data_IF_521985723492
#
_entry.id   IF_521985723492
#
_cell.length_a   1.000
_cell.length_b   1.000
_cell.length_c   1.000
_cell.angle_alpha   90.00
_cell.angle_beta   90.00
_cell.angle_gamma   90.00
#
_symmetry.space_group_name_H-M   'P 1'
#
loop_
_entity.id
_entity.type
_entity.pdbx_description
1 polymer ?
#
# COMPACT_ATOMS: atom_id res chain seq x y z
N UNK A 1 15.43 31.49 -11.52
CA UNK A 1 16.40 30.29 -12.24
C UNK A 1 17.26 29.63 -10.94
N UNK A 2 17.17 29.91 -10.08
CA UNK A 2 17.92 29.02 -9.05
C UNK A 2 16.95 28.06 -8.26
N UNK A 3 16.13 28.84 -7.23
CA UNK A 3 15.16 27.74 -6.19
C UNK A 3 14.75 26.84 -7.08
N UNK A 4 14.15 26.67 -7.98
CA UNK A 4 13.55 25.14 -8.67
C UNK A 4 14.18 24.27 -8.82
N UNK A 5 15.71 24.14 -9.04
CA UNK A 5 16.54 23.02 -8.62
C UNK A 5 16.57 22.40 -7.62
N UNK A 6 16.59 22.93 -6.30
CA UNK A 6 16.63 22.89 -4.86
C UNK A 6 15.61 21.51 -4.86
N UNK A 7 14.54 22.00 -5.10
CA UNK A 7 13.38 20.95 -4.48
C UNK A 7 13.47 20.03 -5.52
N UNK A 8 13.71 20.02 -6.64
CA UNK A 8 13.75 18.48 -7.58
C UNK A 8 14.73 17.95 -6.65
N UNK A 9 15.78 18.37 -6.27
CA UNK A 9 17.22 17.56 -5.95
C UNK A 9 16.39 16.97 -4.71
N UNK A 10 15.67 17.57 -3.23
CA UNK A 10 15.56 17.23 -2.24
C UNK A 10 14.30 16.35 -2.69
N UNK A 11 13.06 16.47 -3.27
CA UNK A 11 12.19 15.04 -3.68
C UNK A 11 13.23 13.78 -4.01
N UNK A 12 14.59 14.05 -4.90
CA UNK A 12 14.96 12.87 -5.48
C UNK A 12 15.65 12.22 -4.07
N UNK A 13 16.53 13.53 -3.17
CA UNK A 13 17.20 13.02 -2.21
C UNK A 13 16.48 12.33 -0.86
N UNK A 14 15.10 12.81 -0.65
CA UNK A 14 14.57 12.51 0.31
C UNK A 14 14.23 11.16 -0.14
N UNK A 15 13.54 11.05 -1.34
CA UNK A 15 13.38 9.92 -1.85
C UNK A 15 14.70 8.67 -1.25
N UNK A 16 15.54 8.83 -1.77
CA UNK A 16 16.91 7.73 -1.11
C UNK A 16 16.99 7.64 -0.11
N UNK A 17 16.80 8.91 0.13
CA UNK A 17 16.97 8.55 2.11
C UNK A 17 15.91 7.64 2.47
N UNK A 18 14.46 7.82 2.41
CA UNK A 18 13.33 7.36 2.46
C UNK A 18 13.42 6.20 2.24
N UNK A 19 14.43 5.60 1.02
CA UNK A 19 14.31 3.84 0.62
C UNK A 19 15.36 3.59 1.20
N UNK A 20 16.50 4.08 1.87
CA UNK A 20 17.11 3.74 2.39
C UNK A 20 17.12 3.11 3.69
N UNK A 21 16.29 4.04 4.50
CA UNK A 21 15.56 3.96 5.70
C UNK A 21 14.69 3.04 5.55
N UNK A 22 13.37 2.83 4.53
CA UNK A 22 12.51 1.86 4.75
C UNK A 22 13.42 0.66 4.61
N UNK A 23 14.54 -0.17 3.61
CA UNK A 23 15.58 -0.87 3.35
C UNK A 23 16.17 -0.98 4.85
N UNK A 24 16.76 -0.19 5.21
CA UNK A 24 17.32 -0.41 6.30
C UNK A 24 16.92 -0.85 8.00
N UNK A 25 15.19 -0.60 8.01
CA UNK A 25 14.60 -0.93 8.78
C UNK A 25 14.05 -2.13 8.76
N UNK A 26 13.60 -2.56 7.24
CA UNK A 26 13.50 -3.93 6.88
C UNK A 26 14.84 -5.09 7.44
N UNK A 27 15.82 -4.59 7.18
CA UNK A 27 17.12 -5.51 7.48
C UNK A 27 16.83 -5.36 9.05
N UNK A 28 16.33 -4.51 9.82
CA UNK A 28 16.56 -4.77 11.30
C UNK A 28 15.53 -5.39 11.91
N UNK A 29 14.21 -5.43 11.49
CA UNK A 29 12.69 -5.97 12.26
C UNK A 29 13.06 -7.40 11.98
N UNK A 30 14.63 -8.25 11.33
CA UNK A 30 14.08 -9.77 11.27
C UNK A 30 13.64 -10.43 10.26
N UNK A 31 12.39 -9.88 9.79
CA UNK A 31 11.14 -10.19 8.95
C UNK A 31 11.70 -10.92 7.99
N UNK A 32 12.96 -10.88 7.67
CA UNK A 32 14.04 -11.67 6.50
C UNK A 32 14.02 -12.91 7.22
N UNK A 33 13.86 -13.43 8.75
CA UNK A 33 14.55 -14.38 8.88
C UNK A 33 13.33 -15.83 8.93
N UNK A 34 13.13 -15.86 7.45
CA UNK A 34 12.20 -17.34 6.75
C UNK A 34 13.64 -17.61 5.85
N UNK A 35 14.19 -18.91 6.65
CA UNK A 35 15.30 -19.42 6.23
C UNK A 35 16.58 -19.21 5.30
N UNK A 36 17.22 -20.16 4.57
CA UNK A 36 18.68 -20.01 4.15
C UNK A 36 18.46 -19.60 2.57
N UNK A 37 18.95 -18.01 2.55
CA UNK A 37 19.04 -17.71 0.76
C UNK A 37 20.23 -18.43 0.41
N UNK A 38 19.75 -18.71 -0.99
CA UNK A 38 21.07 -19.63 -1.88
C UNK A 38 21.34 -17.96 -3.14
N UNK A 39 22.27 -17.83 -3.19
CA UNK A 39 23.37 -16.98 -4.53
C UNK A 39 22.61 -17.35 -6.05
N UNK A 40 22.21 -16.87 -6.66
CA UNK A 40 22.01 -16.74 -7.93
C UNK A 40 22.75 -15.21 -8.59
N UNK A 41 23.95 -15.42 -8.36
CA UNK A 41 24.49 -14.27 -9.50
C UNK A 41 24.27 -13.73 -11.02
N UNK A 42 23.78 -12.99 -11.02
CA UNK A 42 23.14 -12.55 -12.41
C UNK A 42 24.48 -11.92 -13.36
N UNK A 43 25.14 -12.74 -13.86
CA UNK A 43 26.59 -12.72 -14.15
C UNK A 43 25.51 -12.41 -16.05
N UNK A 44 24.99 -11.23 -16.07
CA UNK A 44 25.01 -10.94 -17.50
C UNK A 44 26.45 -9.74 -18.10
N UNK A 45 27.34 -10.67 -18.57
CA UNK A 45 27.84 -10.82 -19.59
C UNK A 45 28.72 -11.69 -20.96
N UNK A 46 28.63 -11.25 -22.20
CA UNK A 46 28.72 -11.86 -23.16
C UNK A 46 29.60 -12.43 -23.28
N UNK A 47 30.25 -14.40 -23.15
CA UNK A 47 31.07 -14.84 -23.50
C UNK A 47 30.91 -16.10 -24.48
N UNK A 48 31.74 -16.23 -25.71
CA UNK A 48 31.34 -16.50 -26.97
C UNK A 48 31.72 -18.14 -26.75
N UNK A 49 30.64 -18.57 -27.93
CA UNK A 49 30.84 -20.10 -28.25
C UNK A 49 31.61 -20.58 -28.25
N UNK A 50 32.54 -21.98 -28.18
CA UNK A 50 33.30 -22.61 -28.34
C UNK A 50 32.61 -23.78 -28.25
N UNK A 51 32.80 -25.57 -28.52
CA UNK A 51 32.07 -26.67 -28.17
C UNK A 51 33.14 -27.70 -28.43
N UNK A 52 33.08 -28.32 -27.44
CA UNK A 52 34.04 -29.79 -27.14
C UNK A 52 33.74 -30.12 -26.20
N UNK A 53 33.66 -32.17 -25.39
CA UNK A 53 33.33 -33.61 -26.37
C UNK A 53 33.23 -34.42 -25.90
N UNK A 54 32.33 -35.34 -25.84
CA UNK A 54 32.16 -36.80 -25.41
C UNK A 54 32.67 -36.60 -23.67
N UNK A 55 32.22 -37.79 -23.45
CA UNK A 55 31.68 -39.58 -23.76
C UNK A 55 30.99 -40.06 -22.80
N UNK A 56 29.87 -41.30 -23.03
CA UNK A 56 29.85 -42.60 -22.73
C UNK A 56 29.70 -43.02 -21.58
N UNK A 57 29.26 -43.76 -21.38
CA UNK A 57 28.23 -45.18 -21.67
C UNK A 57 26.89 -45.25 -20.52
N UNK A 58 25.89 -45.23 -20.31
CA UNK A 58 25.16 -46.88 -21.03
C UNK A 58 25.35 -48.19 -20.07
N UNK A 59 24.49 -49.42 -19.34
CA UNK A 59 23.03 -48.98 -19.69
C UNK A 59 22.44 -49.13 -18.43
N UNK A 60 21.44 -50.22 -17.90
CA UNK A 60 20.17 -50.44 -18.74
C UNK A 60 18.91 -50.42 -17.68
N UNK A 61 17.90 -51.28 -17.82
CA UNK A 61 17.03 -52.17 -17.16
C UNK A 61 15.80 -51.67 -16.48
N UNK A 62 14.56 -51.94 -17.64
CA UNK A 62 12.98 -51.58 -16.79
C UNK A 62 12.86 -52.56 -15.65
N UNK A 63 12.15 -52.40 -14.91
CA UNK A 63 10.98 -52.23 -13.96
C UNK A 63 10.01 -50.95 -13.43
N UNK A 64 8.38 -51.72 -13.31
CA UNK A 64 7.56 -51.21 -13.39
C UNK A 64 7.21 -49.81 -12.77
N UNK A 65 6.32 -48.73 -12.98
CA UNK A 65 5.63 -47.47 -12.25
C UNK A 65 5.15 -48.00 -10.87
N UNK A 66 5.45 -47.34 -10.24
CA UNK A 66 4.31 -46.69 -8.86
C UNK A 66 4.86 -44.88 -8.80
N UNK A 67 4.05 -44.41 -9.56
CA UNK A 67 4.20 -42.25 -9.41
C UNK A 67 3.72 -42.34 -8.05
N UNK A 68 4.48 -42.13 -6.99
CA UNK A 68 3.95 -41.78 -5.77
C UNK A 68 4.06 -40.03 -5.96
N UNK A 69 3.15 -39.68 -6.35
CA UNK A 69 3.13 -37.96 -6.08
C UNK A 69 3.86 -37.55 -5.08
N UNK A 70 4.87 -36.89 -4.66
CA UNK A 70 5.55 -35.90 -3.51
C UNK A 70 4.92 -34.84 -3.82
N UNK A 71 4.06 -34.40 -3.11
CA UNK A 71 3.49 -33.06 -3.22
C UNK A 71 4.85 -32.16 -2.74
N UNK A 72 5.39 -31.69 -4.25
CA UNK A 72 6.04 -30.80 -3.84
C UNK A 72 5.84 -29.54 -3.19
N UNK A 73 6.52 -29.43 -2.09
CA UNK A 73 6.11 -28.19 -1.53
C UNK A 73 6.44 -26.87 -2.18
N UNK A 74 5.58 -25.60 -2.14
CA UNK A 74 5.75 -24.71 -3.00
C UNK A 74 6.91 -23.91 -2.44
N UNK A 75 7.97 -23.39 -3.12
CA UNK A 75 9.32 -22.75 -3.10
C UNK A 75 9.35 -22.12 -1.44
N UNK A 76 10.33 -22.06 -1.05
CA UNK A 76 10.09 -20.86 0.77
C UNK A 76 10.92 -19.84 0.31
N UNK A 77 10.14 -18.88 -0.08
CA UNK A 77 11.16 -17.41 -0.46
C UNK A 77 12.31 -17.11 0.64
N UNK A 78 13.60 -17.45 0.67
CA UNK A 78 14.91 -17.13 1.46
C UNK A 78 15.40 -15.75 1.72
N UNK A 79 14.85 -14.60 1.74
CA UNK A 79 15.27 -13.87 1.14
C UNK A 79 16.13 -13.12 2.56
N UNK A 80 17.44 -12.80 2.48
CA UNK A 80 18.00 -12.04 3.56
C UNK A 80 18.86 -11.02 3.03
N UNK A 81 18.91 -9.55 3.67
CA UNK A 81 19.15 -8.53 3.35
C UNK A 81 20.82 -8.26 3.87
N UNK A 82 21.52 -7.75 2.85
CA UNK A 82 23.19 -7.59 4.02
C UNK A 82 23.31 -6.04 4.22
N UNK A 83 23.40 -5.63 5.37
CA UNK A 83 23.79 -4.66 5.94
C UNK A 83 24.84 -3.78 5.31
N UNK A 84 26.22 -4.00 4.66
CA UNK A 84 27.17 -3.60 4.15
C UNK A 84 26.09 -3.24 3.17
N UNK A 85 25.34 -3.41 2.35
CA UNK A 85 24.75 -2.84 1.52
C UNK A 85 23.81 -1.93 1.75
N UNK A 86 23.37 -1.32 2.92
CA UNK A 86 22.38 -0.97 3.40
C UNK A 86 22.31 1.07 3.17
N UNK A 87 23.83 1.32 2.76
CA UNK A 87 23.74 2.52 2.17
C UNK A 87 23.98 2.97 0.64
N UNK A 88 23.53 1.64 -0.20
CA UNK A 88 23.63 2.28 -1.66
C UNK A 88 22.47 2.28 -2.31
N UNK A 89 22.00 3.45 -2.67
CA UNK A 89 20.74 3.42 -3.35
C UNK A 89 19.94 2.52 -4.32
N UNK A 90 20.68 1.81 -4.78
CA UNK A 90 20.22 0.73 -5.95
C UNK A 90 19.96 -0.13 -5.01
N UNK A 91 20.97 -0.99 -4.26
CA UNK A 91 20.63 -2.15 -3.48
C UNK A 91 19.33 -2.05 -2.52
N UNK A 92 19.26 -0.40 -1.27
CA UNK A 92 17.85 -0.36 -1.13
C UNK A 92 16.80 0.00 -1.89
N UNK A 93 16.66 0.29 -3.17
CA UNK A 93 15.28 -0.01 -4.09
C UNK A 93 15.24 -1.19 -4.88
N UNK A 94 15.75 -1.99 -5.29
CA UNK A 94 15.78 -3.40 -5.42
C UNK A 94 15.23 -4.43 -4.13
N UNK A 95 15.73 -3.96 -2.44
CA UNK A 95 15.16 -4.51 -1.48
C UNK A 95 14.05 -3.87 -1.60
N UNK A 96 13.25 -2.92 -2.17
CA UNK A 96 11.62 -2.26 -1.58
C UNK A 96 11.09 -3.36 -2.57
N UNK A 97 11.62 -3.01 -3.83
CA UNK A 97 10.59 -3.92 -4.84
C UNK A 97 10.45 -5.17 -4.49
N UNK A 98 11.70 -6.07 -4.34
CA UNK A 98 11.72 -7.40 -3.50
C UNK A 98 10.81 -8.06 -2.62
N UNK A 99 10.93 -6.97 -1.63
CA UNK A 99 10.12 -7.20 -0.33
C UNK A 99 8.63 -6.10 -1.00
N UNK A 100 8.26 -5.84 -1.92
CA UNK A 100 6.71 -5.45 -1.92
C UNK A 100 6.61 -6.73 -2.96
N UNK A 101 7.10 -7.13 -3.88
CA UNK A 101 6.58 -8.51 -4.53
C UNK A 101 6.37 -9.96 -3.45
N UNK A 102 7.11 -10.01 -2.68
CA UNK A 102 6.89 -10.79 -1.67
C UNK A 102 5.68 -10.41 -0.72
N UNK A 103 4.96 -9.16 -0.39
CA UNK A 103 3.79 -8.80 -0.26
C UNK A 103 3.00 -8.44 -0.68
N UNK A 104 2.79 -9.06 -2.47
CA UNK A 104 2.39 -8.98 -3.28
C UNK A 104 2.02 -10.86 -3.36
N UNK A 105 2.37 -11.79 -3.48
CA UNK A 105 2.60 -12.95 -3.31
C UNK A 105 1.90 -13.39 -1.96
N UNK A 106 1.93 -12.87 -0.89
CA UNK A 106 1.24 -12.81 0.23
C UNK A 106 -0.27 -12.68 0.38
N UNK A 107 -0.05 -11.69 -0.78
CA UNK A 107 -2.36 -11.56 -0.53
C UNK A 107 -2.71 -11.91 -1.73
N UNK A 108 -2.03 -12.13 -2.96
CA UNK A 108 -2.65 -13.07 -3.77
C UNK A 108 -2.43 -14.87 -2.92
N UNK A 109 -1.71 -15.08 -2.40
CA UNK A 109 -2.08 -16.71 -1.71
C UNK A 109 -3.04 -16.67 -0.39
N UNK A 110 -3.35 -15.84 -0.19
CA UNK A 110 -4.40 -15.65 0.95
C UNK A 110 -6.08 -15.33 0.21
N UNK A 111 -5.98 -13.93 -0.52
CA UNK A 111 -7.12 -14.34 -1.65
C UNK A 111 -7.42 -15.32 -2.57
N UNK A 112 -6.94 -16.12 -2.71
CA UNK A 112 -6.54 -17.72 -3.54
C UNK A 112 -7.01 -18.91 -2.35
N UNK A 113 -6.48 -18.81 -1.09
CA UNK A 113 -7.42 -19.54 0.12
C UNK A 113 -8.83 -19.16 0.58
N UNK A 114 -8.82 -18.21 0.66
CA UNK A 114 -10.60 -17.36 0.81
C UNK A 114 -11.31 -18.36 -0.08
N UNK A 115 -11.16 -17.77 -1.43
CA UNK A 115 -11.50 -17.81 -2.41
C UNK A 115 -11.98 -19.92 -2.63
N UNK A 116 -10.55 -20.76 -2.85
CA UNK A 116 -10.87 -21.85 -2.57
C UNK A 116 -11.67 -22.67 -1.00
N UNK A 117 -12.12 -22.12 -0.35
CA UNK A 117 -13.57 -22.48 0.22
C UNK A 117 -13.17 -23.74 1.23
N UNK A 118 -11.57 -24.15 1.78
CA UNK A 118 -11.07 -25.10 2.02
C UNK A 118 -11.14 -25.18 3.39
N UNK A 119 -11.93 -26.35 4.13
CA UNK A 119 -12.70 -26.03 5.34
C UNK A 119 -11.65 -25.77 6.92
N UNK A 120 -10.22 -24.85 6.30
CA UNK A 120 -9.40 -24.52 7.89
C UNK A 120 -9.99 -22.90 8.71
N UNK A 121 -10.84 -22.89 8.12
CA UNK A 121 -11.54 -21.43 7.83
C UNK A 121 -11.76 -20.91 9.49
N UNK A 122 -11.19 -21.41 10.35
CA UNK A 122 -10.95 -20.45 11.79
C UNK A 122 -9.47 -20.39 12.08
N UNK A 123 -8.64 -21.31 12.28
CA UNK A 123 -7.46 -21.25 12.71
C UNK A 123 -6.55 -20.54 11.57
N UNK A 124 -6.30 -20.38 10.93
CA UNK A 124 -5.44 -19.51 10.10
C UNK A 124 -6.11 -18.21 9.79
N UNK A 125 -7.37 -17.78 9.81
CA UNK A 125 -7.64 -16.73 9.73
C UNK A 125 -6.95 -15.66 10.95
N UNK A 126 -6.55 -16.05 11.60
CA UNK A 126 -5.63 -15.56 12.53
C UNK A 126 -4.10 -14.32 12.12
N UNK A 127 -4.04 -15.65 10.97
CA UNK A 127 -2.78 -15.37 10.46
C UNK A 127 -2.46 -14.37 9.65
N UNK A 128 -3.96 -14.04 8.31
CA UNK A 128 -4.20 -13.52 7.95
C UNK A 128 -4.37 -11.68 8.39
N UNK A 129 -5.21 -11.93 9.68
CA UNK A 129 -5.73 -10.69 10.24
C UNK A 129 -4.38 -10.53 11.24
N UNK A 130 -3.47 -10.86 11.35
CA UNK A 130 -2.13 -10.54 11.77
C UNK A 130 -1.27 -9.36 11.28
N UNK A 131 -1.80 -9.50 9.54
CA UNK A 131 -1.40 -7.89 9.31
C UNK A 131 -2.13 -7.02 8.12
N UNK A 132 -3.45 -7.28 8.14
CA UNK A 132 -4.95 -6.81 7.19
C UNK A 132 -5.78 -6.58 8.70
N UNK A 133 -6.32 -5.40 8.61
CA UNK A 133 -7.93 -5.73 9.42
C UNK A 133 -8.64 -6.64 8.90
N UNK A 134 -9.93 -6.52 9.90
CA UNK A 134 -11.02 -7.35 9.18
C UNK A 134 -12.41 -6.63 8.77
N UNK A 135 -12.43 -6.76 7.50
CA UNK A 135 -13.90 -6.25 7.05
C UNK A 135 -14.83 -6.07 8.00
N UNK A 136 -15.23 -7.13 9.34
CA UNK A 136 -16.10 -6.60 10.05
C UNK A 136 -15.40 -5.98 11.58
N UNK A 137 -14.42 -5.32 11.54
CA UNK A 137 -13.95 -4.85 12.85
C UNK A 137 -14.81 -3.83 13.49
N UNK A 138 -15.55 -3.65 12.96
CA UNK A 138 -16.70 -2.56 13.54
C UNK A 138 -17.72 -3.32 13.82
N UNK A 139 -17.91 -4.38 13.32
CA UNK A 139 -19.52 -5.42 13.79
C UNK A 139 -19.60 -5.84 14.92
N UNK A 140 -18.51 -5.96 16.01
CA UNK A 140 -18.54 -6.30 17.14
C UNK A 140 -18.30 -4.74 18.40
N UNK A 141 -18.35 -3.83 17.85
CA UNK A 141 -17.35 -2.70 18.86
C UNK A 141 -19.02 -1.88 19.16
N UNK A 142 -19.33 -1.84 20.43
CA UNK A 142 -20.93 -1.45 20.62
C UNK A 142 -21.40 0.15 20.59
N UNK A 143 -19.85 0.88 20.72
CA UNK A 143 -19.67 2.33 20.68
C UNK A 143 -19.15 3.14 19.50
N UNK A 144 -18.60 2.26 18.63
CA UNK A 144 -17.82 2.74 17.26
C UNK A 144 -18.12 2.03 16.15
N UNK A 145 -19.09 2.90 14.98
CA UNK A 145 -19.47 2.58 13.89
C UNK A 145 -18.15 3.55 12.33
N UNK A 146 -18.32 2.74 11.83
CA UNK A 146 -17.88 3.38 10.27
C UNK A 146 -18.00 4.58 10.44
N UNK A 147 -19.38 5.61 10.27
CA UNK A 147 -19.18 7.27 10.62
C UNK A 147 -18.13 7.62 11.56
N UNK A 148 -18.12 7.42 12.56
CA UNK A 148 -17.25 7.62 14.02
C UNK A 148 -15.49 7.19 13.02
N UNK A 149 -15.17 6.18 12.57
CA UNK A 149 -14.03 5.84 12.20
C UNK A 149 -13.42 6.85 10.84
N UNK A 150 -14.52 7.49 10.37
CA UNK A 150 -14.14 8.75 8.99
C UNK A 150 -14.20 9.59 9.47
N UNK A 151 -14.96 9.89 10.91
CA UNK A 151 -14.76 11.12 11.75
C UNK A 151 -12.93 11.31 12.55
N UNK A 152 -12.82 10.31 12.46
CA UNK A 152 -10.99 10.10 12.90
C UNK A 152 -10.47 10.45 12.02
N UNK A 153 -10.47 9.66 10.70
CA UNK A 153 -9.49 9.91 10.17
C UNK A 153 -9.43 11.04 9.00
N UNK A 154 -10.95 11.53 9.01
CA UNK A 154 -10.89 13.32 8.48
C UNK A 154 -9.94 13.51 9.02
N UNK A 155 -9.91 13.80 10.85
CA UNK A 155 -9.19 14.81 11.70
C UNK A 155 -7.74 14.40 11.40
N UNK A 156 -7.70 12.94 11.28
CA UNK A 156 -6.18 12.60 11.38
C UNK A 156 -5.41 13.45 9.85
N UNK A 157 -5.94 13.36 8.94
CA UNK A 157 -5.52 13.90 7.67
C UNK A 157 -5.03 15.71 7.90
N UNK A 158 -5.50 16.44 8.58
CA UNK A 158 -5.37 17.56 9.14
C UNK A 158 -4.18 17.92 10.27
N UNK A 159 -4.24 16.60 11.02
CA UNK A 159 -3.10 16.15 12.39
C UNK A 159 -1.65 15.83 11.49
N UNK A 160 -1.98 14.91 10.11
CA UNK A 160 -0.87 14.14 9.47
C UNK A 160 -0.57 15.54 8.99
N UNK A 161 -0.84 16.63 8.15
CA UNK A 161 -0.56 17.59 7.25
C UNK A 161 0.25 18.78 8.15
N UNK A 162 -0.40 18.90 9.48
CA UNK A 162 0.30 19.31 10.53
C UNK A 162 1.67 19.32 11.22
N UNK A 163 1.64 18.36 11.26
CA UNK A 163 3.19 17.54 11.90
C UNK A 163 3.70 17.65 10.33
N UNK A 164 3.69 17.66 9.38
CA UNK A 164 4.16 17.43 8.19
C UNK A 164 4.82 15.92 7.67
N UNK A 165 4.30 15.16 8.68
CA UNK A 165 4.76 14.11 8.07
C UNK A 165 4.95 12.66 6.70
N UNK A 166 5.90 12.37 6.41
CA UNK A 166 5.40 11.30 5.34
C UNK A 166 4.02 10.55 4.78
N UNK A 167 3.74 10.33 3.31
CA UNK A 167 2.19 9.31 3.42
C UNK A 167 2.33 8.04 4.01
N UNK A 168 3.35 7.31 4.05
CA UNK A 168 3.16 6.32 4.24
C UNK A 168 2.70 6.61 6.12
N UNK A 169 3.11 7.07 6.31
CA UNK A 169 2.75 7.51 8.39
C UNK A 169 1.35 7.60 8.23
N UNK A 170 0.48 7.91 7.17
CA UNK A 170 -0.61 8.15 6.99
C UNK A 170 -1.37 6.26 7.18
N UNK A 171 -0.67 5.90 5.69
CA UNK A 171 -1.06 4.56 5.32
C UNK A 171 -0.98 3.49 6.40
N UNK A 172 0.05 3.72 7.17
CA UNK A 172 0.55 2.98 8.43
C UNK A 172 -0.75 3.18 9.74
N UNK A 173 -0.49 4.62 9.57
CA UNK A 173 -1.47 4.49 11.02
C UNK A 173 -2.93 4.51 10.83
N UNK A 174 -3.43 4.49 9.85
CA UNK A 174 -4.83 3.63 9.75
C UNK A 174 -5.38 2.30 9.70
N UNK A 175 -4.04 1.61 9.27
CA UNK A 175 -3.82 0.54 9.49
C UNK A 175 -3.54 -0.48 10.85
N UNK A 176 -3.00 0.60 11.73
CA UNK A 176 -2.83 0.26 12.77
C UNK A 176 -3.86 0.65 13.82
N UNK A 177 -4.94 1.66 13.72
CA UNK A 177 -6.28 1.77 14.01
C UNK A 177 -7.23 0.76 13.46
N UNK A 178 -7.42 0.27 12.35
CA UNK A 178 -8.38 -0.67 12.11
C UNK A 178 -8.07 -2.35 12.39
N UNK A 179 -6.44 -2.82 12.59
CA UNK A 179 -6.07 -4.03 13.14
C UNK A 179 -6.40 -3.59 15.00
N UNK A 180 -6.34 -2.61 15.35
CA UNK A 180 -6.09 -2.48 16.85
C UNK A 180 -7.69 -2.78 17.48
N UNK A 181 -8.60 -2.19 16.37
CA UNK A 181 -10.01 -2.16 16.23
C UNK A 181 -10.62 -3.36 16.03
N UNK A 182 -9.43 -4.50 14.90
CA UNK A 182 -9.71 -5.85 15.17
C UNK A 182 -9.46 -6.71 16.36
N UNK A 183 -8.44 -6.27 16.56
CA UNK A 183 -8.30 -7.20 17.68
C UNK A 183 -9.03 -7.00 18.85
N UNK A 184 -9.04 -5.50 19.42
CA UNK A 184 -10.19 -5.39 20.38
C UNK A 184 -11.56 -5.65 20.21
N UNK A 185 -12.29 -5.87 21.41
CA UNK A 185 -13.83 -6.67 21.08
C UNK A 185 -14.12 -7.22 19.36
N UNK A 186 -13.87 -8.78 20.32
CA UNK A 186 -14.05 -9.46 18.95
C UNK A 186 -15.36 -10.69 19.25
N UNK A 187 -15.54 -11.98 18.56
CA UNK A 187 -16.46 -12.47 18.89
C UNK A 187 -16.26 -13.79 20.11
N UNK A 188 -14.73 -13.35 20.37
CA UNK A 188 -14.27 -14.53 20.95
C UNK A 188 -13.21 -13.70 22.07
N UNK A 189 -13.61 -12.33 22.30
CA UNK A 189 -13.58 -11.97 23.15
C UNK A 189 -14.01 -10.26 23.62
N UNK A 190 -15.43 -10.56 23.77
CA UNK A 190 -16.73 -9.69 24.03
C UNK A 190 -16.39 -8.45 25.43
N UNK A 191 -15.83 -8.51 25.73
CA UNK A 191 -15.64 -7.68 27.47
C UNK A 191 -14.62 -6.40 27.34
N UNK A 192 -13.55 -6.70 26.40
CA UNK A 192 -12.95 -5.46 25.81
C UNK A 192 -13.13 -5.08 24.40
N UNK A 193 -13.73 -3.40 25.03
CA UNK A 193 -13.94 -2.81 23.48
C UNK A 193 -13.13 -1.31 23.59
N UNK A 194 -13.69 -0.77 22.48
CA UNK A 194 -12.99 0.84 22.54
C UNK A 194 -14.03 1.26 22.69
N UNK A 195 -14.42 2.63 24.05
CA UNK A 195 -15.42 3.49 24.24
C UNK A 195 -14.92 4.59 23.36
N UNK A 196 -16.30 5.35 22.82
CA UNK A 196 -16.19 6.32 21.92
C UNK A 196 -15.29 7.55 22.56
N UNK A 197 -15.02 7.67 23.71
CA UNK A 197 -14.38 8.66 24.25
C UNK A 197 -12.85 8.67 23.83
N UNK A 198 -12.41 7.27 23.47
CA UNK A 198 -11.00 6.45 23.74
C UNK A 198 -10.66 6.68 22.41
N UNK A 199 -11.65 6.28 21.28
CA UNK A 199 -11.55 6.00 19.49
C UNK A 199 -10.12 7.61 19.49
N UNK A 200 -10.54 8.69 19.80
CA UNK A 200 -9.18 9.94 19.72
C UNK A 200 -7.56 9.30 19.83
N UNK A 201 -8.02 8.79 21.37
CA UNK A 201 -7.04 8.27 21.69
C UNK A 201 -6.23 7.44 21.35
N UNK A 202 -6.87 6.44 20.68
CA UNK A 202 -6.55 4.99 20.10
C UNK A 202 -5.72 5.94 18.43
N UNK A 203 -6.31 6.74 17.55
CA UNK A 203 -6.12 8.12 16.53
C UNK A 203 -4.92 8.53 16.88
N UNK A 204 -4.41 9.33 17.74
CA UNK A 204 -3.17 10.05 18.44
C UNK A 204 -2.04 8.77 18.32
N UNK A 205 -2.41 7.84 19.39
CA UNK A 205 -1.40 7.01 19.26
C UNK A 205 -1.24 5.99 18.37
N UNK A 206 -1.94 5.56 17.65
CA UNK A 206 -1.06 4.89 16.37
C UNK A 206 -0.54 5.57 15.33
N UNK A 207 -1.06 7.22 15.32
CA UNK A 207 -0.17 8.04 14.51
C UNK A 207 1.22 8.03 15.35
N UNK A 208 1.15 8.66 16.69
CA UNK A 208 2.51 8.35 17.27
C UNK A 208 3.41 6.86 16.78
N UNK A 209 2.75 6.02 17.02
CA UNK A 209 3.54 4.19 16.68
C UNK A 209 4.10 4.47 15.33
N UNK A 210 3.23 4.94 14.21
CA UNK A 210 3.46 4.75 13.05
C UNK A 210 4.51 5.94 12.71
N UNK A 211 4.51 7.29 13.34
CA UNK A 211 5.69 8.23 13.41
C UNK A 211 6.75 7.65 13.50
N UNK A 212 7.03 7.04 15.04
CA UNK A 212 7.95 6.17 15.31
C UNK A 212 8.75 5.38 14.57
N UNK A 213 8.25 4.77 13.88
CA UNK A 213 8.30 3.88 12.70
C UNK A 213 8.96 4.19 11.32
N UNK A 214 8.24 5.10 10.72
CA UNK A 214 8.62 5.82 9.98
C UNK A 214 9.66 6.90 9.24
N UNK A 215 9.63 7.67 10.37
CA UNK A 215 9.91 9.11 10.43
C UNK A 215 11.28 9.17 11.51
N UNK A 216 12.29 10.06 10.62
CA UNK A 216 13.60 10.51 11.56
C UNK A 216 13.00 10.99 13.14
N UNK A 217 12.23 11.92 12.74
CA UNK A 217 11.91 13.47 13.52
C UNK A 217 10.20 12.99 13.74
N UNK A 218 9.63 11.88 14.45
CA UNK A 218 8.82 11.78 15.16
C UNK A 218 8.17 12.92 16.24
N UNK A 219 6.82 13.20 16.17
CA UNK A 219 6.45 13.75 16.90
C UNK A 219 6.59 13.91 18.40
N UNK A 220 6.78 14.75 19.62
CA UNK A 220 6.80 14.49 20.82
C UNK A 220 5.55 13.92 21.36
N UNK A 221 5.59 13.61 22.92
CA UNK A 221 4.31 13.26 23.49
C UNK A 221 3.52 14.40 23.72
N UNK A 222 4.51 15.59 24.35
CA UNK A 222 3.70 16.73 24.60
C UNK A 222 2.97 17.27 23.10
N UNK A 223 3.43 17.05 22.30
CA UNK A 223 2.29 17.48 20.74
C UNK A 223 1.29 16.81 20.63
N UNK A 224 1.11 15.52 21.09
CA UNK A 224 0.20 14.30 21.13
C UNK A 224 -1.05 14.66 22.21
N UNK A 225 -0.57 15.66 23.13
CA UNK A 225 -1.23 16.09 24.73
C UNK A 225 -1.59 17.34 23.64
N UNK A 226 -1.01 18.45 22.92
CA UNK A 226 -1.19 19.56 22.49
C UNK A 226 -2.12 19.33 21.52
N UNK A 227 -2.29 18.37 20.62
CA UNK A 227 -2.78 18.42 19.39
C UNK A 227 -4.42 17.66 19.78
N UNK A 228 -4.36 16.88 20.63
CA UNK A 228 -5.88 16.42 21.53
C UNK A 228 -6.67 17.58 22.39
N UNK A 229 -5.70 18.43 22.35
CA UNK A 229 -6.61 20.02 22.86
C UNK A 229 -6.17 19.37 24.36
N UNK A 230 -5.50 18.45 24.83
CA UNK A 230 -5.37 18.75 26.08
C UNK A 230 -6.11 17.42 26.89
N UNK A 231 -7.19 17.00 25.63
CA UNK A 231 -8.16 15.77 26.47
C UNK A 231 -7.23 14.22 27.18
N UNK A 232 -6.81 14.38 26.45
CA UNK A 232 -5.92 13.05 26.99
C UNK A 232 -4.41 13.38 27.68
N UNK A 233 -4.15 12.39 29.33
CA UNK A 233 -2.55 12.68 29.88
C UNK A 233 -1.59 12.23 28.79
N UNK A 234 -0.30 12.47 28.80
CA UNK A 234 1.00 11.66 28.59
C UNK A 234 0.89 10.46 28.90
N UNK A 235 0.18 10.12 30.01
CA UNK A 235 0.14 8.98 31.09
C UNK A 235 -0.97 7.82 30.08
N UNK A 236 -1.76 8.06 30.09
CA UNK A 236 -3.04 7.93 28.78
C UNK A 236 -2.05 7.30 27.43
N UNK A 237 -1.91 8.16 27.51
CA UNK A 237 -0.84 8.08 25.53
C UNK A 237 0.16 6.75 25.51
N UNK A 238 0.76 6.79 26.61
CA UNK A 238 1.94 5.97 27.18
C UNK A 238 1.11 4.12 27.20
N UNK A 239 -0.04 4.42 28.08
CA UNK A 239 -0.94 3.40 28.19
C UNK A 239 -1.80 2.35 27.08
N UNK A 240 -2.01 3.68 26.32
CA UNK A 240 -2.91 3.37 24.70
C UNK A 240 -1.28 2.64 23.68
N UNK A 241 -0.69 3.83 23.75
CA UNK A 241 0.24 3.14 22.92
C UNK A 241 0.93 1.73 22.83
N UNK A 242 1.37 1.61 24.67
CA UNK A 242 1.30 0.07 24.99
C UNK A 242 0.42 -1.25 24.97
N UNK A 243 -1.10 -0.67 24.76
CA UNK A 243 -1.80 -1.74 24.59
C UNK A 243 -2.11 -1.64 22.79
N UNK A 244 -1.71 -1.14 21.78
CA UNK A 244 -1.78 -0.81 20.48
C UNK A 244 -0.16 -2.28 20.25
N UNK A 245 0.28 -1.41 20.44
CA UNK A 245 1.77 -2.83 20.53
C UNK A 245 1.78 -4.39 20.92
N UNK A 246 0.67 -4.19 22.03
CA UNK A 246 0.78 -6.11 22.59
C UNK A 246 -0.44 -6.25 22.05
N UNK A 247 -1.59 -5.42 21.34
CA UNK A 247 -2.66 -6.11 20.95
C UNK A 247 -1.63 -6.41 18.95
N UNK A 248 -1.21 -5.74 18.69
CA UNK A 248 -0.43 -5.79 17.74
C UNK A 248 0.59 -7.16 17.51
N UNK A 249 1.07 -7.24 18.97
CA UNK A 249 2.09 -8.53 19.18
C UNK A 249 3.48 -7.47 18.28
N UNK A 250 3.69 -6.01 18.35
CA UNK A 250 5.05 -5.41 17.61
C UNK A 250 4.75 -5.94 16.42
N UNK A 251 4.00 -6.16 15.68
CA UNK A 251 4.00 -6.39 13.75
C UNK A 251 3.04 -5.19 13.73
N UNK A 252 4.44 -4.36 13.61
CA UNK A 252 4.21 -2.69 12.86
C UNK A 252 4.32 -2.25 11.51
N UNK A 253 5.38 -3.53 11.01
CA UNK A 253 5.59 -3.71 9.53
C UNK A 253 4.53 -4.51 8.55
N UNK A 254 3.87 -3.94 7.44
CA UNK A 254 2.66 -4.51 6.83
C UNK A 254 2.63 -4.02 5.53
N UNK A 255 1.98 -4.59 4.63
CA UNK A 255 1.54 -3.61 3.15
C UNK A 255 0.69 -2.62 3.58
N UNK A 256 1.00 -1.59 2.98
CA UNK A 256 0.04 -0.46 3.06
C UNK A 256 0.03 -0.43 0.96
N UNK A 257 -0.97 0.54 0.98
CA UNK A 257 -1.05 0.72 -0.17
C UNK A 257 -0.50 1.72 -0.89
N UNK A 258 0.80 2.41 -0.04
CA UNK A 258 1.45 3.59 -0.69
C UNK A 258 2.49 2.44 -1.69
N UNK A 259 3.44 1.94 -0.83
CA UNK A 259 4.34 1.27 -1.49
C UNK A 259 4.30 1.20 -2.98
N UNK A 260 2.96 -0.19 -3.17
CA UNK A 260 2.41 -0.77 -4.43
C UNK A 260 2.35 0.49 -5.27
N UNK A 261 1.82 1.71 -5.17
CA UNK A 261 1.47 2.83 -5.91
C UNK A 261 2.27 3.24 -5.89
N UNK A 262 4.05 3.54 -4.98
CA UNK A 262 4.78 4.10 -5.85
C UNK A 262 5.67 3.77 -6.44
N UNK A 263 5.41 2.09 -6.55
CA UNK A 263 6.53 1.31 -7.70
C UNK A 263 6.07 1.06 -8.79
N UNK A 264 4.40 1.26 -9.04
CA UNK A 264 3.76 1.60 -10.61
C UNK A 264 3.63 3.13 -11.25
N UNK A 265 3.57 4.05 -9.92
CA UNK A 265 3.88 5.73 -10.80
C UNK A 265 5.46 5.58 -11.18
N UNK A 266 6.41 4.63 -10.83
CA UNK A 266 7.49 4.85 -11.32
C UNK A 266 7.43 4.04 -12.59
N UNK A 267 6.97 3.27 -13.00
CA UNK A 267 6.80 2.79 -14.04
C UNK A 267 5.99 3.80 -14.81
N UNK A 268 5.07 4.33 -14.83
CA UNK A 268 4.44 5.52 -15.46
C UNK A 268 4.80 6.93 -15.64
N UNK A 269 6.22 6.76 -14.98
CA UNK A 269 7.14 7.70 -15.16
C UNK A 269 7.47 7.75 -16.63
N UNK A 270 8.20 6.66 -16.90
CA UNK A 270 9.00 6.54 -18.00
C UNK A 270 8.45 5.83 -19.24
N UNK A 271 7.06 5.49 -19.05
CA UNK A 271 6.06 5.12 -20.37
C UNK A 271 5.36 6.62 -20.83
N UNK A 272 5.14 6.26 -22.21
CA UNK A 272 4.00 7.70 -22.43
C UNK A 272 2.62 7.00 -21.93
N UNK A 273 2.21 7.14 -20.83
CA UNK A 273 0.70 6.43 -20.20
C UNK A 273 -0.50 6.93 -20.85
N UNK A 274 -0.78 7.52 -21.73
CA UNK A 274 -1.07 8.79 -22.58
C UNK A 274 -1.45 8.30 -23.80
N UNK A 275 -0.67 7.67 -24.50
CA UNK A 275 -0.45 7.47 -25.79
C UNK A 275 -0.46 9.09 -26.88
N UNK A 276 -0.64 9.61 -26.04
CA UNK A 276 -0.54 11.38 -27.14
C UNK A 276 0.56 12.16 -27.63
N UNK A 277 1.72 11.44 -27.22
CA UNK A 277 3.01 12.38 -28.53
C UNK A 277 2.98 13.46 -27.72
N UNK A 278 3.03 14.13 -26.62
CA UNK A 278 3.04 15.14 -25.85
C UNK A 278 4.50 15.59 -25.64
N UNK A 279 4.85 16.75 -25.46
CA UNK A 279 6.07 16.99 -25.25
C UNK A 279 6.78 16.77 -23.66
N UNK A 280 7.89 17.51 -23.56
CA UNK A 280 8.27 16.91 -22.27
C UNK A 280 7.49 17.63 -21.52
N UNK A 281 7.93 19.18 -21.34
CA UNK A 281 7.27 19.27 -20.14
C UNK A 281 6.15 19.00 -20.11
N UNK A 282 4.87 18.70 -21.17
CA UNK A 282 3.22 18.38 -20.61
C UNK A 282 3.51 17.55 -20.09
N UNK A 283 4.14 16.33 -20.45
CA UNK A 283 4.45 14.69 -20.12
C UNK A 283 4.67 15.18 -18.70
N UNK A 284 5.63 15.90 -18.29
CA UNK A 284 6.28 16.16 -16.88
C UNK A 284 4.73 16.54 -15.96
N UNK A 285 3.69 17.66 -16.50
CA UNK A 285 2.79 18.17 -16.04
C UNK A 285 1.39 17.07 -15.93
N UNK A 286 1.39 16.20 -16.72
CA UNK A 286 0.27 15.50 -17.05
C UNK A 286 0.61 14.61 -15.79
N UNK A 287 1.89 13.65 -15.82
CA UNK A 287 2.56 13.09 -14.79
C UNK A 287 2.51 13.73 -13.25
N UNK A 288 2.78 14.86 -13.32
CA UNK A 288 2.85 15.34 -11.39
C UNK A 288 1.38 15.34 -11.28
N UNK A 289 0.05 15.51 -12.33
CA UNK A 289 -1.42 15.58 -12.27
C UNK A 289 -1.61 14.27 -11.89
N UNK A 290 -1.08 12.79 -12.37
CA UNK A 290 -1.41 11.58 -12.24
C UNK A 290 -1.26 11.31 -10.71
N UNK A 291 -0.04 11.71 -10.14
CA UNK A 291 0.33 11.38 -8.99
C UNK A 291 -0.54 12.29 -7.57
N UNK A 292 -0.54 13.16 -8.23
CA UNK A 292 -1.69 13.83 -6.92
C UNK A 292 -3.24 13.30 -7.50
N UNK A 293 -3.52 12.92 -8.33
CA UNK A 293 -4.94 12.32 -8.76
C UNK A 293 -5.28 10.82 -7.88
N UNK A 294 -3.80 9.90 -8.15
CA UNK A 294 -4.05 9.01 -7.52
C UNK A 294 -3.51 8.72 -5.94
N UNK A 295 -3.06 10.02 -5.30
CA UNK A 295 -3.26 10.35 -4.17
C UNK A 295 -4.60 10.87 -3.43
N UNK A 296 -5.32 11.43 -4.60
CA UNK A 296 -6.72 12.09 -4.02
C UNK A 296 -7.50 10.27 -3.73
N UNK A 297 -7.57 9.45 -4.55
CA UNK A 297 -8.49 8.67 -4.39
C UNK A 297 -7.79 7.64 -3.72
N UNK A 298 -6.51 7.31 -3.61
CA UNK A 298 -6.02 6.40 -2.25
C UNK A 298 -6.14 7.33 -0.89
N UNK A 299 -6.29 8.29 -0.87
CA UNK A 299 -6.58 8.95 0.64
C UNK A 299 -8.05 8.61 0.79
N UNK A 300 -9.30 9.05 -0.78
CA UNK A 300 -10.42 8.38 -0.33
C UNK A 300 -10.78 7.30 0.25
N UNK A 301 -10.11 6.20 -0.09
CA UNK A 301 -9.50 4.65 0.41
C UNK A 301 -9.23 4.51 1.74
N UNK A 302 -8.80 5.72 2.40
CA UNK A 302 -8.86 5.52 3.79
C UNK A 302 -9.97 5.75 4.30
N UNK A 303 -10.94 6.98 4.22
CA UNK A 303 -11.87 7.59 5.29
C UNK A 303 -12.62 6.17 4.81
N UNK A 304 -13.29 5.65 3.66
CA UNK A 304 -14.19 4.29 3.19
C UNK A 304 -13.72 3.31 4.52
N UNK A 305 -15.28 2.87 5.54
CA UNK A 305 -14.77 1.62 5.86
C UNK A 305 -14.92 0.43 4.66
N UNK A 306 -15.62 0.79 4.12
CA UNK A 306 -15.99 -0.34 2.58
C UNK A 306 -14.82 -1.19 2.12
N UNK A 307 -13.65 -0.39 2.22
CA UNK A 307 -12.39 -0.57 1.01
C UNK A 307 -11.44 -1.14 2.10
N UNK A 308 -12.34 -1.75 3.26
CA UNK A 308 -11.60 -2.68 4.33
C UNK A 308 -11.65 -4.02 3.44
N UNK A 309 -12.65 -4.52 2.82
CA UNK A 309 -12.74 -5.68 1.84
C UNK A 309 -11.82 -6.27 0.88
N UNK A 310 -10.80 -5.37 0.66
CA UNK A 310 -9.75 -5.23 -0.53
C UNK A 310 -8.58 -5.10 -0.19
N UNK A 311 -7.17 -5.94 -0.42
CA UNK A 311 -6.13 -6.19 -0.16
C UNK A 311 -5.60 -4.28 -0.86
N UNK A 312 -4.12 -4.15 -0.20
CA UNK A 312 -3.74 -3.01 -0.14
C UNK A 312 -3.18 -2.95 -2.01
N UNK A 313 -2.62 -3.60 -2.39
CA UNK A 313 -2.51 -3.96 -3.92
C UNK A 313 -3.56 -3.59 -4.60
N UNK A 314 -5.13 -4.33 -4.40
CA UNK A 314 -6.09 -3.73 -5.10
C UNK A 314 -6.48 -2.10 -5.04
N UNK A 315 -6.21 -2.19 -3.63
CA UNK A 315 -6.91 -0.40 -3.17
C UNK A 315 -5.79 0.49 -3.89
N UNK A 316 -4.28 0.58 -4.47
CA UNK A 316 -3.34 1.07 -4.88
C UNK A 316 -3.48 1.05 -6.40
N UNK A 317 -3.75 -0.13 -6.57
CA UNK A 317 -4.52 -0.51 -8.35
C UNK A 317 -5.82 0.30 -8.83
N UNK A 318 -6.23 0.46 -7.86
CA UNK A 318 -7.82 1.01 -7.90
C UNK A 318 -7.88 2.55 -8.23
N UNK A 319 -6.73 3.43 -7.20
CA UNK A 319 -6.48 4.65 -6.93
C UNK A 319 -5.65 4.62 -8.08
N UNK A 320 -4.76 4.10 -8.90
CA UNK A 320 -3.80 4.55 -10.21
C UNK A 320 -4.87 4.55 -10.91
N UNK A 321 -5.51 3.53 -11.33
CA UNK A 321 -6.66 3.45 -12.19
C UNK A 321 -7.76 4.42 -12.51
N UNK A 322 -8.51 4.74 -11.98
CA UNK A 322 -8.89 6.04 -11.45
C UNK A 322 -8.21 7.04 -12.07
N UNK A 323 -7.01 7.44 -11.57
CA UNK A 323 -6.52 8.38 -11.59
C UNK A 323 -6.30 8.35 -13.25
N UNK A 324 -5.98 7.74 -13.94
CA UNK A 324 -5.45 7.52 -15.45
C UNK A 324 -6.41 7.66 -16.06
N UNK A 325 -7.92 7.04 -15.50
CA UNK A 325 -9.20 7.68 -16.23
C UNK A 325 -9.37 9.08 -15.95
N UNK A 326 -9.31 9.56 -14.72
CA UNK A 326 -9.15 11.14 -14.48
C UNK A 326 -8.50 12.06 -15.85
N UNK A 327 -7.25 12.00 -15.70
CA UNK A 327 -6.25 12.56 -16.47
C UNK A 327 -6.39 12.56 -18.34
N UNK A 328 -6.61 11.31 -18.24
CA UNK A 328 -7.55 10.77 -19.84
C UNK A 328 -8.21 11.59 -20.20
N UNK A 329 -9.41 11.95 -19.57
CA UNK A 329 -10.71 12.56 -19.35
C UNK A 329 -10.41 13.77 -19.64
N UNK A 330 -9.16 14.47 -19.16
CA UNK A 330 -8.63 15.81 -19.11
C UNK A 330 -8.40 16.57 -20.15
N UNK A 331 -7.25 15.17 -21.03
CA UNK A 331 -6.57 15.82 -22.02
C UNK A 331 -7.12 15.00 -23.12
N UNK A 332 -8.03 14.47 -23.26
CA UNK A 332 -8.56 13.40 -24.55
C UNK A 332 -9.93 14.13 -24.83
N UNK A 333 -10.12 15.30 -24.22
CA UNK A 333 -11.54 15.95 -24.45
C UNK A 333 -12.16 15.92 -26.46
N UNK A 334 -12.53 15.04 -26.87
CA UNK A 334 -12.57 15.17 -28.01
C UNK A 334 -13.02 13.41 -28.91
N UNK A 335 -12.99 12.77 -27.86
CA UNK A 335 -13.65 11.24 -28.31
C UNK A 335 -14.46 11.03 -26.80
N UNK A 336 -15.75 11.02 -27.60
CA UNK A 336 -16.78 10.30 -27.14
C UNK A 336 -17.00 9.28 -26.54
N UNK A 337 -16.51 8.41 -27.45
CA UNK A 337 -16.41 6.62 -27.31
C UNK A 337 -15.64 6.27 -26.15
N UNK A 338 -15.86 6.24 -24.65
CA UNK A 338 -14.78 5.10 -23.87
C UNK A 338 -14.97 3.99 -23.84
N UNK A 339 -15.95 3.30 -24.81
CA UNK A 339 -16.20 1.99 -24.68
C UNK A 339 -14.78 1.18 -25.12
N UNK A 340 -14.53 0.00 -24.29
CA UNK A 340 -13.15 -0.61 -24.57
C UNK A 340 -11.61 0.32 -23.61
N UNK A 341 -12.11 1.31 -23.47
CA UNK A 341 -11.08 2.23 -22.75
C UNK A 341 -10.52 1.50 -21.74
N UNK A 342 -11.14 0.84 -20.83
CA UNK A 342 -10.62 0.63 -18.99
C UNK A 342 -9.25 -0.91 -19.76
N UNK A 343 -9.52 -1.50 -20.62
CA UNK A 343 -8.35 -2.11 -21.34
C UNK A 343 -6.91 -1.58 -21.77
N UNK A 344 -7.49 -0.68 -22.35
CA UNK A 344 -6.51 0.02 -23.04
C UNK A 344 -5.67 1.21 -22.62
N UNK A 345 -6.61 1.70 -20.87
CA UNK A 345 -5.51 2.27 -19.81
C UNK A 345 -4.55 1.58 -19.05
N UNK A 346 -5.61 0.67 -18.38
CA UNK A 346 -4.49 -0.71 -18.00
C UNK A 346 -4.11 -1.29 -18.84
N UNK A 347 -2.87 -1.22 -19.25
CA UNK A 347 -2.00 -1.93 -20.06
C UNK A 347 -0.99 -3.26 -19.68
N UNK A 348 -0.92 -3.73 -20.88
CA UNK A 348 -0.58 -5.06 -20.84
C UNK A 348 1.10 -4.98 -19.77
N UNK A 349 1.86 -3.99 -19.94
CA UNK A 349 2.90 -3.85 -19.08
C UNK A 349 2.53 -3.43 -17.64
N UNK A 350 1.33 -2.57 -17.57
CA UNK A 350 0.91 -2.90 -16.24
C UNK A 350 0.18 -4.40 -15.35
N UNK A 351 -0.03 -5.12 -16.17
CA UNK A 351 -1.04 -6.01 -15.97
C UNK A 351 0.17 -6.88 -15.44
N UNK A 352 1.18 -7.21 -15.98
CA UNK A 352 2.20 -7.85 -15.62
C UNK A 352 2.91 -7.30 -14.49
N UNK A 353 3.24 -6.13 -14.59
CA UNK A 353 4.38 -5.41 -13.48
C UNK A 353 3.11 -5.37 -12.23
N UNK A 354 2.19 -5.18 -12.01
CA UNK A 354 1.21 -5.64 -10.83
C UNK A 354 0.64 -7.40 -10.66
N UNK A 355 1.00 -8.09 -11.67
CA UNK A 355 0.18 -9.28 -11.69
C UNK A 355 -1.24 -9.28 -11.35
N UNK A 356 -1.94 -8.33 -11.94
CA UNK A 356 -3.25 -8.08 -11.79
C UNK A 356 -4.29 -7.64 -12.83
N UNK A 357 -5.21 -8.09 -13.15
CA UNK A 357 -6.14 -7.68 -14.39
C UNK A 357 -6.98 -6.90 -13.63
N UNK A 358 -7.92 -5.91 -14.50
CA UNK A 358 -8.75 -4.76 -14.15
C UNK A 358 -9.99 -5.38 -13.86
N UNK A 359 -10.04 -6.62 -13.89
CA UNK A 359 -11.22 -7.35 -13.18
C UNK A 359 -11.14 -7.45 -11.89
N UNK A 360 -9.54 -7.31 -11.50
CA UNK A 360 -9.62 -8.11 -9.90
C UNK A 360 -9.60 -7.04 -8.96
N UNK A 361 -9.57 -5.36 -9.22
CA UNK A 361 -9.98 -4.57 -8.57
C UNK A 361 -10.84 -3.32 -8.67
N UNK A 362 -11.32 -3.78 -10.33
CA UNK A 362 -12.84 -3.04 -10.68
C UNK A 362 -13.30 -2.33 -9.29
N UNK A 363 -14.17 -3.89 -8.88
CA UNK A 363 -15.21 -3.22 -7.86
C UNK A 363 -14.55 -2.81 -6.72
N UNK A 364 -13.12 -2.68 -6.26
CA UNK A 364 -12.42 -1.44 -5.81
C UNK A 364 -12.68 0.19 -5.85
N UNK A 365 -12.11 0.20 -7.66
CA UNK A 365 -11.95 1.47 -8.63
C UNK A 365 -13.69 1.59 -7.98
N UNK A 366 -14.70 1.15 -8.29
CA UNK A 366 -16.19 1.26 -7.98
C UNK A 366 -16.83 1.74 -6.56
N UNK A 367 -16.26 1.30 -5.67
CA UNK A 367 -16.19 1.70 -4.16
C UNK A 367 -15.59 2.91 -4.09
N UNK A 368 -14.44 3.12 -4.29
CA UNK A 368 -13.75 4.24 -4.13
C UNK A 368 -14.04 5.44 -4.71
N UNK A 369 -15.27 4.83 -6.26
CA UNK A 369 -15.75 6.11 -6.70
C UNK A 369 -16.85 6.60 -6.33
N UNK A 370 -17.85 5.71 -5.78
CA UNK A 370 -18.88 5.52 -4.99
C UNK A 370 -19.11 6.65 -3.39
N UNK A 371 -17.54 6.55 -3.03
CA UNK A 371 -17.71 7.35 -2.11
C UNK A 371 -16.83 8.80 -2.76
N UNK A 372 -16.20 8.73 -3.40
CA UNK A 372 -15.37 10.31 -4.20
C UNK A 372 -16.77 11.16 -4.09
N UNK A 373 -17.74 10.56 -5.01
CA UNK A 373 -19.01 11.01 -5.22
C UNK A 373 -20.14 11.36 -3.98
N UNK A 374 -19.85 10.85 -2.34
CA UNK A 374 -20.64 10.63 -1.91
C UNK A 374 -19.69 11.79 -0.38
N UNK A 375 -18.60 11.98 -0.81
CA UNK A 375 -17.61 12.79 0.61
C UNK A 375 -18.31 14.23 0.27
N UNK A 376 -18.50 14.73 -0.84
CA UNK A 376 -19.19 16.38 -1.19
C UNK A 376 -20.17 16.44 -0.55
N UNK A 377 -21.17 15.43 -0.12
CA UNK A 377 -22.19 16.13 0.46
C UNK A 377 -22.31 15.75 2.35
N UNK A 378 -20.86 15.25 2.96
CA UNK A 378 -20.62 15.69 4.12
C UNK A 378 -19.91 16.56 4.21
N UNK A 379 -19.90 17.10 6.00
CA UNK A 379 -18.79 18.02 6.44
C UNK A 379 -17.46 17.85 6.66
N UNK A 380 -17.25 16.43 6.02
CA UNK A 380 -15.51 15.54 6.30
C UNK A 380 -14.72 15.97 5.28
N UNK A 381 -14.36 16.71 4.79
CA UNK A 381 -13.85 17.53 3.42
C UNK A 381 -12.12 17.46 3.31
N UNK A 382 -11.21 16.91 4.67
CA UNK A 382 -10.02 16.64 4.78
C UNK A 382 -9.08 16.83 3.25
N UNK A 383 -9.67 15.62 2.88
CA UNK A 383 -8.46 14.96 1.64
C UNK A 383 -8.93 16.17 0.58
N UNK A 384 -10.53 16.47 0.65
CA UNK A 384 -10.84 17.47 -0.63
C UNK A 384 -10.12 18.90 -0.50
N UNK A 385 -10.28 19.54 0.83
CA UNK A 385 -9.28 20.56 1.24
C UNK A 385 -7.74 20.47 0.94
N UNK A 386 -7.16 19.76 1.25
CA UNK A 386 -5.60 19.54 0.94
C UNK A 386 -5.32 19.02 -0.48
N UNK A 387 -5.86 18.71 -1.48
CA UNK A 387 -6.11 18.22 -2.67
C UNK A 387 -7.18 19.66 -4.00
N UNK A 388 -7.86 20.41 -3.05
CA UNK A 388 -7.87 21.84 -3.38
C UNK A 388 -6.96 22.92 -3.69
N UNK A 389 -5.44 22.45 -3.26
CA UNK A 389 -4.71 23.09 -3.30
C UNK A 389 -3.88 23.23 -4.66
N UNK A 390 -3.18 24.66 -5.29
CA UNK A 390 -2.68 24.72 -6.35
C UNK A 390 -1.15 23.26 -6.51
N UNK A 391 -0.37 23.40 -4.67
CA UNK A 391 0.61 22.67 -4.99
C UNK A 391 0.11 21.26 -5.23
N UNK A 392 -1.14 20.64 -5.61
CA UNK A 392 -1.58 19.34 -5.88
C UNK A 392 -1.99 19.41 -6.83
N UNK A 393 -2.31 20.46 -7.93
CA UNK A 393 -2.63 20.00 -9.43
C UNK A 393 -4.10 20.70 -9.39
N UNK A 394 -4.72 21.01 -7.96
CA UNK A 394 -6.32 21.37 -7.67
C UNK A 394 -7.20 19.90 -8.25
N UNK A 395 -6.80 19.08 -7.98
CA UNK A 395 -7.17 17.43 -8.37
C UNK A 395 -8.75 17.78 -7.92
N UNK A 396 -9.01 17.53 -7.04
CA UNK A 396 -10.65 17.76 -6.49
C UNK A 396 -11.44 18.62 -7.09
N UNK A 397 -10.44 19.74 -7.92
CA UNK A 397 -11.76 20.42 -8.89
C UNK A 397 -12.14 19.75 -10.18
N UNK A 398 -11.17 18.73 -10.47
CA UNK A 398 -11.59 17.44 -11.82
C UNK A 398 -12.36 17.20 -12.07
N UNK A 399 -13.30 17.01 -13.56
CA UNK A 399 -14.40 16.05 -13.58
C UNK A 399 -13.87 14.51 -13.39
N UNK A 400 -14.18 13.63 -12.40
CA UNK A 400 -13.82 12.79 -11.87
C UNK A 400 -15.02 11.96 -13.19
N UNK A 401 -14.61 10.43 -13.36
CA UNK A 401 -15.57 9.51 -14.21
C UNK A 401 -17.06 9.51 -13.18
N UNK A 402 -18.38 9.14 -14.13
CA UNK A 402 -19.18 9.04 -13.55
C UNK A 402 -19.64 7.70 -13.32
N UNK A 403 -18.92 6.52 -13.93
CA UNK A 403 -18.89 5.06 -13.81
C UNK A 403 -17.48 4.77 -14.55
N UNK A 404 -17.19 3.62 -14.38
CA UNK A 404 -15.82 2.50 -14.79
C UNK A 404 -16.17 2.86 -16.57
N UNK A 405 -14.86 3.52 -16.88
CA UNK A 405 -14.70 2.95 -18.76
C UNK A 405 -15.26 1.31 -18.85
N UNK A 406 -16.14 0.87 -19.25
CA UNK A 406 -16.47 -0.41 -20.35
C UNK A 406 -15.64 -1.48 -20.74
N UNK A 407 -15.57 -2.58 -20.22
CA UNK A 407 -14.41 -3.59 -20.82
C UNK A 407 -14.62 -3.94 -22.33
#
# INVERSE_FOLDING_TARGET
>A
MSALREVSNLTNQTSIDVKQRQATRLISTGILNLGTYRSLQRSGAPSRVCPSRAHFHALDGNSATEVTQSVASPPSFHFRADVRHARDPIYCTELIDDITEMFLEREQQAVRRFNEGTAAQINNASQLYAYYASPHCLQYQPEVNEKMRMILIDWLIDVHLKFKLHPETMYLTVNLIDRYLSCINTKYNAMLYVPRSQLQLVGVCAMLLAAKYEEIWPPELKECVHISANTFTREEIIKMERNICAALSFRLTVPTPYPFVSRVLTLLKEEDFLGLNSDEDTRHQQFSLLRHATGFFLEHALLDYKCLQFTPSQIGNAAVFLALVTIYMKYSAGMENISGGGRRLWSLSLQDYTKSELSDFSGCAEVILEFVSYVPTTKYQAVRRKYNSTRHGEVSKLMMPNQLPTH
#
